data_IF_063517156130
#
_entry.id   IF_063517156130
#
_cell.length_a   1.000
_cell.length_b   1.000
_cell.length_c   1.000
_cell.angle_alpha   90.00
_cell.angle_beta   90.00
_cell.angle_gamma   90.00
#
_symmetry.space_group_name_H-M   'P 1'
#
loop_
_entity.id
_entity.type
_entity.pdbx_description
1 polymer ?
#
# COMPACT_ATOMS: atom_id res chain seq x y z
N UNK A 1 2.42 19.05 -1.94
CA UNK A 1 1.43 18.60 -0.47
C UNK A 1 1.73 16.78 -1.18
N UNK A 2 2.14 16.15 0.10
CA UNK A 2 1.63 14.51 -0.16
C UNK A 2 0.33 14.61 -0.56
N UNK A 3 -0.15 13.28 -1.08
CA UNK A 3 -1.49 12.99 -1.62
C UNK A 3 -2.18 11.77 -0.43
N UNK A 4 -0.97 11.04 -0.32
CA UNK A 4 -1.02 9.89 0.49
C UNK A 4 -1.15 10.89 1.72
N UNK A 5 -2.51 11.14 2.77
CA UNK A 5 -2.27 11.37 3.52
C UNK A 5 -2.77 10.47 4.65
N UNK A 6 -2.85 10.67 6.18
CA UNK A 6 -3.77 9.55 7.22
C UNK A 6 -4.69 9.67 6.66
N UNK A 7 -5.99 8.63 6.89
CA UNK A 7 -7.46 8.77 6.43
C UNK A 7 -7.94 9.50 7.81
N UNK A 8 -8.96 10.36 7.15
CA UNK A 8 -9.73 11.19 8.33
C UNK A 8 -11.15 10.07 8.27
N UNK A 9 -11.21 9.15 7.40
CA UNK A 9 -12.75 8.19 7.68
C UNK A 9 -12.74 7.54 8.75
N UNK A 10 -11.23 6.36 8.05
CA UNK A 10 -10.99 5.31 9.34
C UNK A 10 -9.98 5.28 9.95
N UNK A 11 -10.16 4.32 10.80
CA UNK A 11 -8.68 3.94 11.85
C UNK A 11 -8.82 2.54 12.24
N UNK A 12 -8.19 1.71 11.61
CA UNK A 12 -7.92 0.55 11.67
C UNK A 12 -6.91 -0.28 12.75
N UNK A 13 -7.33 -1.28 13.52
CA UNK A 13 -6.75 -1.62 14.43
C UNK A 13 -5.93 -2.88 14.09
N UNK A 14 -5.21 -3.91 14.35
CA UNK A 14 -4.58 -4.88 14.05
C UNK A 14 -4.36 -5.87 15.58
N UNK A 15 -5.03 -6.17 16.00
CA UNK A 15 -4.64 -6.81 17.42
C UNK A 15 -4.76 -6.09 18.95
N UNK A 16 -5.70 -5.01 18.32
CA UNK A 16 -5.73 -3.81 18.79
C UNK A 16 -4.80 -2.78 18.92
N UNK A 17 -3.88 -2.98 18.16
CA UNK A 17 -2.51 -2.16 17.74
C UNK A 17 -2.61 -1.03 16.37
N UNK A 18 -3.35 -0.05 17.05
CA UNK A 18 -3.28 1.16 15.73
C UNK A 18 -2.57 0.89 14.41
N UNK A 19 -3.03 0.45 13.30
CA UNK A 19 -1.79 0.42 12.13
C UNK A 19 -1.95 2.13 11.40
N UNK A 20 -1.38 2.30 10.64
CA UNK A 20 -1.26 3.34 9.54
C UNK A 20 -3.03 2.92 8.43
N UNK A 21 -3.70 3.96 8.17
CA UNK A 21 -4.49 4.06 7.28
C UNK A 21 -4.23 5.14 5.83
N UNK A 22 -4.27 5.20 4.87
CA UNK A 22 -4.52 6.36 3.79
C UNK A 22 -5.14 6.58 2.96
N UNK A 23 -5.84 7.85 2.75
CA UNK A 23 -6.55 8.24 1.93
C UNK A 23 -5.98 8.71 0.80
N UNK A 24 -6.76 7.84 -0.78
CA UNK A 24 -6.25 8.32 -1.94
C UNK A 24 -7.94 8.32 -2.64
N UNK A 25 -7.68 9.41 -3.60
CA UNK A 25 -9.00 10.00 -4.73
C UNK A 25 -10.41 9.19 -4.29
N UNK A 26 -10.04 7.61 -4.69
CA UNK A 26 -11.18 6.96 -4.64
C UNK A 26 -11.78 6.03 -3.12
N UNK A 27 -10.47 5.87 -2.15
CA UNK A 27 -11.13 4.76 -1.21
C UNK A 27 -9.60 5.07 -0.45
N UNK A 28 -10.03 4.13 0.99
CA UNK A 28 -8.62 4.62 2.21
C UNK A 28 -7.78 2.87 1.72
N UNK A 29 -6.63 3.13 2.13
CA UNK A 29 -5.97 1.55 1.77
C UNK A 29 -5.28 1.74 3.56
N UNK A 30 -5.27 0.60 4.28
CA UNK A 30 -4.27 0.07 5.05
C UNK A 30 -3.54 -1.18 4.75
N UNK A 31 -2.08 -1.37 4.80
CA UNK A 31 -1.29 -2.56 4.28
C UNK A 31 -0.80 -2.96 5.58
N UNK A 32 -0.68 -4.51 6.10
CA UNK A 32 0.05 -4.75 7.42
C UNK A 32 0.08 -6.06 6.84
N UNK A 33 1.58 -6.87 7.66
CA UNK A 33 1.60 -8.28 7.44
C UNK A 33 1.21 -8.95 8.83
N UNK A 34 0.90 -9.92 8.75
CA UNK A 34 0.47 -10.85 9.40
C UNK A 34 0.56 -12.46 9.18
N UNK A 35 0.92 -13.24 10.08
CA UNK A 35 1.06 -14.72 9.87
C UNK A 35 0.10 -15.87 10.02
N UNK A 36 -0.64 -15.78 11.35
CA UNK A 36 -1.68 -16.82 11.62
C UNK A 36 -2.87 -15.61 11.79
N UNK A 37 -3.47 -16.07 12.74
CA UNK A 37 -4.81 -15.06 12.66
C UNK A 37 -4.43 -13.88 13.82
N UNK A 38 -5.67 -12.49 13.05
CA UNK A 38 -5.39 -11.25 13.43
C UNK A 38 -6.96 -10.65 13.61
N UNK A 39 -7.25 -10.38 15.03
CA UNK A 39 -8.25 -9.47 14.70
C UNK A 39 -8.29 -7.92 14.54
N UNK A 40 -9.52 -7.75 13.39
CA UNK A 40 -9.30 -6.49 13.22
C UNK A 40 -10.64 -5.68 13.59
N UNK A 41 -10.08 -4.27 14.00
CA UNK A 41 -10.93 -3.60 14.76
C UNK A 41 -11.00 -2.04 13.86
N UNK A 42 -12.64 -1.90 13.44
CA UNK A 42 -12.48 -0.54 11.84
C UNK A 42 -13.18 0.61 12.87
N UNK A 43 -12.77 1.87 12.97
CA UNK A 43 -13.48 2.68 13.65
C UNK A 43 -13.63 3.85 12.16
N UNK A 44 -14.76 4.29 12.58
CA UNK A 44 -15.64 5.29 11.34
C UNK A 44 -15.78 6.47 11.99
N UNK A 45 -15.75 7.21 11.31
CA UNK A 45 -16.84 8.85 11.53
C UNK A 45 -18.31 8.89 10.98
N UNK A 46 -18.58 7.27 10.35
CA UNK A 46 -20.40 7.64 9.75
C UNK A 46 -20.94 6.17 10.43
N UNK A 47 -21.91 6.59 10.07
CA UNK A 47 -22.75 5.65 10.89
C UNK A 47 -23.10 4.50 10.14
N UNK A 48 -23.07 3.34 10.86
CA UNK A 48 -23.19 1.70 9.84
C UNK A 48 -24.51 1.57 10.27
N UNK A 49 -25.05 0.98 8.85
CA UNK A 49 -26.41 0.24 8.87
C UNK A 49 -26.30 -1.41 8.11
N UNK A 50 -25.03 -1.05 7.08
CA UNK A 50 -24.74 -2.47 6.61
C UNK A 50 -22.74 -2.48 6.09
N UNK A 51 -22.83 -3.68 6.61
CA UNK A 51 -21.08 -3.75 6.07
C UNK A 51 -20.93 -4.72 5.26
N UNK A 52 -20.43 -5.19 3.93
CA UNK A 52 -20.16 -5.72 2.53
C UNK A 52 -18.03 -6.37 3.08
N UNK A 53 -18.28 -7.58 2.89
CA UNK A 53 -16.42 -7.35 3.34
C UNK A 53 -16.39 -8.69 1.61
N UNK A 54 -15.56 -8.14 0.74
CA UNK A 54 -15.33 -8.88 -0.24
C UNK A 54 -13.71 -8.93 -0.57
N UNK A 55 -13.32 -10.39 -1.07
CA UNK A 55 -14.73 -11.06 -2.05
C UNK A 55 -15.38 -11.57 -0.88
N UNK A 56 -16.72 -12.04 -1.43
CA UNK A 56 -17.43 -12.59 -0.33
C UNK A 56 -17.01 -14.25 -0.28
N UNK A 57 -16.14 -14.95 -1.21
CA UNK A 57 -15.61 -15.77 -1.09
C UNK A 57 -14.62 -16.30 -0.06
N UNK A 58 -14.35 -15.92 0.46
CA UNK A 58 -13.57 -15.56 2.25
C UNK A 58 -14.55 -15.95 3.12
N UNK A 59 -15.93 -15.87 2.77
CA UNK A 59 -16.77 -16.18 3.93
C UNK A 59 -16.63 -14.84 5.59
N UNK A 60 -15.83 -13.98 5.47
CA UNK A 60 -15.31 -12.97 6.68
C UNK A 60 -16.84 -12.90 6.82
N UNK A 61 -16.62 -13.15 8.13
CA UNK A 61 -18.55 -12.07 8.72
C UNK A 61 -17.89 -11.19 9.65
N UNK A 62 -18.06 -9.79 9.44
CA UNK A 62 -18.43 -8.88 10.14
C UNK A 62 -19.38 -9.02 11.33
N UNK A 63 -19.08 -8.20 12.59
CA UNK A 63 -19.80 -7.78 13.50
C UNK A 63 -19.77 -5.92 13.76
N UNK A 64 -20.83 -5.53 13.67
CA UNK A 64 -20.75 -3.91 13.65
C UNK A 64 -21.68 -3.37 14.87
N UNK A 65 -21.72 -2.67 15.20
CA UNK A 65 -22.65 -1.86 16.02
C UNK A 65 -22.03 -0.36 16.84
N UNK A 66 -22.85 1.00 16.25
CA UNK A 66 -22.38 2.47 16.26
C UNK A 66 -21.55 2.69 14.93
N UNK A 67 -20.25 2.94 15.09
CA UNK A 67 -19.41 3.14 14.12
C UNK A 67 -17.97 2.51 13.88
N UNK A 68 -18.21 1.10 14.79
CA UNK A 68 -17.50 0.24 14.76
C UNK A 68 -17.53 -1.32 13.92
N UNK A 69 -16.66 -1.62 13.38
CA UNK A 69 -16.58 -2.66 12.38
C UNK A 69 -16.05 -3.89 13.23
N UNK A 70 -15.90 -5.01 13.44
CA UNK A 70 -15.35 -6.12 13.67
C UNK A 70 -15.31 -7.69 13.00
N UNK A 71 -14.02 -8.24 12.79
CA UNK A 71 -13.75 -9.41 12.70
C UNK A 71 -12.06 -10.01 12.49
N UNK A 72 -12.07 -11.28 12.32
CA UNK A 72 -11.03 -11.59 12.28
C UNK A 72 -11.03 -12.37 10.88
N UNK A 73 -9.50 -12.39 10.37
CA UNK A 73 -8.82 -12.64 9.68
C UNK A 73 -7.64 -14.55 9.70
N UNK A 74 -8.32 -15.24 9.10
CA UNK A 74 -6.81 -16.51 9.51
C UNK A 74 -6.21 -16.82 8.20
N UNK A 75 -5.61 -15.94 7.25
CA UNK A 75 -4.78 -16.30 6.12
C UNK A 75 -4.54 -14.99 5.60
N UNK A 76 -3.67 -14.77 5.10
CA UNK A 76 -3.16 -13.70 4.25
C UNK A 76 -4.17 -13.11 2.96
N UNK A 77 -4.95 -12.03 2.81
CA UNK A 77 -6.12 -11.48 2.04
C UNK A 77 -5.31 -10.32 1.58
N UNK A 78 -6.78 -9.90 0.37
CA UNK A 78 -6.46 -8.53 0.07
C UNK A 78 -8.33 -8.52 -0.10
N UNK A 79 -8.74 -7.54 0.92
CA UNK A 79 -10.41 -7.34 0.99
C UNK A 79 -10.72 -5.61 0.75
N UNK A 80 -12.02 -5.58 0.52
CA UNK A 80 -12.45 -4.20 0.65
C UNK A 80 -13.94 -4.27 1.38
N UNK A 81 -13.61 -3.61 2.54
CA UNK A 81 -15.14 -2.91 3.28
C UNK A 81 -15.78 -2.03 2.74
N UNK A 82 -16.72 -2.25 2.60
CA UNK A 82 -17.88 -1.30 1.94
C UNK A 82 -18.60 -1.14 3.09
N UNK A 83 -19.16 -0.32 3.19
CA UNK A 83 -20.30 0.65 4.21
C UNK A 83 -21.49 0.52 3.23
N UNK A 84 -22.46 0.76 3.95
CA UNK A 84 -23.69 1.27 3.53
C UNK A 84 -24.18 0.51 2.37
N UNK A 85 -23.65 0.05 1.72
CA UNK A 85 -23.96 -0.03 0.01
C UNK A 85 -24.05 1.01 -0.58
N UNK A 86 -23.29 2.09 -0.19
CA UNK A 86 -23.17 3.51 -0.67
C UNK A 86 -21.76 3.95 -1.05
N UNK A 87 -21.99 4.16 -2.77
CA UNK A 87 -20.68 4.73 -3.63
C UNK A 87 -20.01 5.71 -2.94
N UNK A 88 -20.72 6.77 -2.01
CA UNK A 88 -20.14 7.76 -1.34
C UNK A 88 -19.26 7.69 -0.51
N UNK A 89 -19.62 6.39 0.13
CA UNK A 89 -18.84 5.90 1.39
C UNK A 89 -17.24 5.67 1.40
N UNK A 90 -17.02 5.52 -0.24
CA UNK A 90 -15.72 5.33 -0.34
C UNK A 90 -15.27 3.97 0.39
N UNK A 91 -14.91 2.76 -0.11
CA UNK A 91 -14.18 1.43 0.31
C UNK A 91 -13.08 1.78 0.99
N UNK A 92 -12.82 1.03 2.41
CA UNK A 92 -11.24 0.68 2.73
C UNK A 92 -11.22 -0.66 2.04
N UNK A 93 -9.65 -0.97 1.59
CA UNK A 93 -9.19 -1.30 0.97
C UNK A 93 -8.26 -2.41 2.23
N UNK A 94 -8.05 -3.10 2.68
CA UNK A 94 -7.02 -3.93 3.52
C UNK A 94 -6.02 -5.17 2.59
N UNK A 95 -4.77 -4.71 2.42
CA UNK A 95 -3.59 -6.13 2.69
C UNK A 95 -3.15 -6.59 3.47
N UNK A 96 -3.81 -7.63 3.66
CA UNK A 96 -3.18 -7.87 5.26
C UNK A 96 -2.32 -9.61 4.44
N UNK A 97 -1.04 -9.21 4.11
CA UNK A 97 -0.26 -9.74 3.46
C UNK A 97 0.52 -11.07 4.40
N UNK A 98 1.42 -11.81 4.28
CA UNK A 98 2.43 -12.96 4.37
C UNK A 98 3.22 -12.38 4.90
N UNK A 99 4.14 -12.91 6.15
CA UNK A 99 5.67 -12.45 6.56
C UNK A 99 6.57 -12.48 5.07
N UNK A 100 7.20 -11.32 5.22
CA UNK A 100 8.24 -11.25 4.07
C UNK A 100 9.26 -12.32 4.20
N UNK A 101 9.63 -13.29 3.19
CA UNK A 101 10.47 -14.24 3.51
C UNK A 101 11.84 -13.73 2.62
N UNK A 102 12.02 -12.85 1.87
CA UNK A 102 13.24 -12.34 1.43
C UNK A 102 13.64 -10.89 1.53
N UNK A 103 13.31 -10.00 2.65
CA UNK A 103 13.83 -8.39 2.22
C UNK A 103 15.68 -8.46 2.23
N UNK A 104 15.67 -7.90 1.25
CA UNK A 104 16.86 -7.85 0.82
C UNK A 104 17.98 -6.89 1.86
N UNK A 105 19.13 -7.43 1.70
CA UNK A 105 20.40 -6.54 3.00
C UNK A 105 20.19 -5.10 2.49
N UNK A 106 20.39 -4.12 3.45
CA UNK A 106 19.90 -2.88 3.41
C UNK A 106 21.62 -1.74 3.08
N UNK A 107 22.17 -3.01 3.32
CA UNK A 107 23.75 -2.58 3.27
C UNK A 107 24.45 -2.72 1.82
N UNK A 108 23.95 -3.74 0.94
CA UNK A 108 24.33 -4.59 -0.48
C UNK A 108 23.75 -3.28 -1.76
N UNK A 109 25.33 -3.34 -2.17
CA UNK A 109 25.42 -1.74 -2.72
C UNK A 109 24.44 -2.01 -4.20
N UNK A 110 24.06 -3.05 -4.57
CA UNK A 110 22.71 -3.39 -5.75
C UNK A 110 21.58 -2.92 -5.35
N UNK A 111 20.88 -2.73 -3.72
CA UNK A 111 19.91 -2.31 -3.55
C UNK A 111 19.50 -1.16 -3.14
N UNK A 112 18.65 -0.18 -3.71
CA UNK A 112 17.92 1.01 -3.35
C UNK A 112 16.66 0.84 -2.22
N UNK A 113 17.30 1.04 -0.90
CA UNK A 113 16.55 0.98 0.04
C UNK A 113 15.82 2.01 0.91
N UNK A 114 14.55 1.89 0.08
CA UNK A 114 13.65 2.62 1.27
C UNK A 114 13.07 2.28 2.27
N UNK A 115 13.74 3.28 3.76
CA UNK A 115 12.99 2.55 5.23
C UNK A 115 12.00 2.70 5.57
N UNK A 116 11.24 2.13 6.44
CA UNK A 116 10.23 2.03 6.68
C UNK A 116 9.54 3.38 7.63
N UNK A 117 8.52 3.63 7.49
CA UNK A 117 7.47 4.84 8.67
C UNK A 117 8.23 5.94 8.49
N UNK A 118 8.93 6.22 7.55
CA UNK A 118 8.74 8.18 6.68
C UNK A 118 8.36 7.99 5.03
N UNK A 119 8.13 9.03 4.77
CA UNK A 119 8.33 9.37 3.60
C UNK A 119 9.60 10.36 2.82
N UNK A 120 9.78 9.41 1.81
CA UNK A 120 10.73 9.86 0.77
C UNK A 120 10.36 10.13 -0.13
N UNK A 121 10.72 12.02 -0.41
CA UNK A 121 10.63 12.39 -1.87
C UNK A 121 11.98 12.20 -3.07
N UNK A 122 12.02 11.10 -3.43
CA UNK A 122 12.89 10.61 -4.04
C UNK A 122 13.13 10.65 -5.55
N UNK A 123 12.06 11.20 -5.80
CA UNK A 123 11.96 11.84 -7.32
C UNK A 123 12.07 11.01 -8.38
N UNK A 124 12.96 10.78 -9.60
CA UNK A 124 13.37 10.14 -10.80
C UNK A 124 14.02 8.96 -9.75
N UNK A 125 14.25 7.70 -10.02
CA UNK A 125 14.45 6.55 -8.96
C UNK A 125 15.16 6.06 -10.53
N UNK A 126 16.48 6.07 -10.79
CA UNK A 126 17.03 5.51 -11.79
C UNK A 126 17.25 3.77 -11.59
N UNK A 127 16.97 3.32 -12.21
CA UNK A 127 17.43 1.96 -11.99
C UNK A 127 18.62 1.52 -13.10
N UNK A 128 19.65 0.93 -12.61
CA UNK A 128 20.25 0.07 -13.82
C UNK A 128 20.28 -1.57 -13.41
N UNK A 129 21.03 -2.53 -14.51
CA UNK A 129 20.95 -3.60 -14.60
C UNK A 129 21.04 -4.51 -13.15
N UNK A 130 20.68 -5.55 -12.81
CA UNK A 130 20.79 -5.88 -11.94
C UNK A 130 20.95 -5.32 -10.38
N UNK A 131 19.93 -3.75 -10.36
CA UNK A 131 19.54 -3.40 -9.11
C UNK A 131 17.94 -3.78 -8.92
N UNK A 132 17.96 -3.75 -7.37
CA UNK A 132 16.71 -4.07 -6.64
C UNK A 132 16.28 -2.76 -5.71
N UNK A 133 15.10 -2.13 -6.57
CA UNK A 133 14.34 -1.50 -5.20
C UNK A 133 13.59 -1.56 -4.91
N UNK A 134 13.54 -1.63 -3.38
CA UNK A 134 13.05 -1.82 -1.88
C UNK A 134 12.77 -1.08 -1.74
N UNK A 135 10.81 -1.05 -1.62
CA UNK A 135 9.73 0.08 -0.50
C UNK A 135 9.54 -1.04 0.69
N UNK A 136 10.25 -0.76 1.68
CA UNK A 136 9.75 -1.07 2.84
C UNK A 136 8.18 -1.08 3.53
N UNK A 137 7.77 -2.08 4.79
CA UNK A 137 6.64 -1.74 4.93
C UNK A 137 6.59 -0.45 6.04
N UNK A 138 5.30 0.15 5.49
CA UNK A 138 5.11 1.55 5.74
C UNK A 138 5.85 2.95 5.45
N UNK A 139 7.15 2.25 4.23
CA UNK A 139 7.30 3.62 3.48
C UNK A 139 6.54 3.91 2.53
N UNK A 140 6.73 5.27 2.54
CA UNK A 140 6.27 5.59 1.52
C UNK A 140 7.14 6.54 -0.04
N UNK A 141 7.37 6.13 -1.07
CA UNK A 141 7.98 6.89 -1.71
C UNK A 141 7.08 7.98 -2.50
N UNK A 142 7.81 8.90 -2.79
CA UNK A 142 7.08 10.03 -3.24
C UNK A 142 8.31 10.03 -4.64
N UNK A 143 7.79 9.44 -5.88
CA UNK A 143 8.60 9.13 -6.70
C UNK A 143 7.99 8.20 -8.18
N UNK A 144 9.06 7.99 -9.00
CA UNK A 144 8.60 6.80 -10.09
C UNK A 144 10.22 6.78 -10.42
N UNK A 145 10.08 5.44 -10.90
CA UNK A 145 10.92 4.09 -11.10
C UNK A 145 11.19 3.97 -12.61
N UNK A 146 12.44 4.31 -12.88
CA UNK A 146 13.09 4.77 -14.79
C UNK A 146 14.44 4.14 -14.59
N UNK A 147 13.55 3.27 -15.79
CA UNK A 147 15.10 2.19 -16.20
C UNK A 147 15.35 2.16 -17.69
N UNK A 148 16.32 2.55 -18.56
CA UNK A 148 16.44 2.27 -19.97
C UNK A 148 17.37 1.09 -20.41
N UNK A 149 17.24 0.25 -21.40
CA UNK A 149 18.07 -0.96 -21.58
C UNK A 149 18.95 -1.30 -20.44
N UNK A 150 17.94 -2.10 -19.67
CA UNK A 150 18.56 -2.50 -18.44
C UNK A 150 17.97 -4.19 -18.46
N UNK A 151 18.82 -4.76 -17.58
CA UNK A 151 17.99 -6.42 -17.44
C UNK A 151 18.93 -6.61 -15.37
N UNK A 152 17.79 -7.82 -15.37
CA UNK A 152 17.84 -8.02 -14.27
C UNK A 152 17.15 -6.97 -13.01
N UNK A 153 16.22 -6.42 -13.37
CA UNK A 153 15.83 -5.03 -12.28
C UNK A 153 14.70 -6.03 -11.67
N UNK A 154 15.14 -5.57 -10.13
CA UNK A 154 13.68 -5.88 -9.52
C UNK A 154 12.64 -4.90 -8.02
N UNK A 155 11.98 -4.68 -8.62
CA UNK A 155 10.79 -4.15 -7.70
C UNK A 155 10.29 -4.98 -6.65
N UNK A 156 10.66 -4.51 -4.98
CA UNK A 156 10.11 -5.64 -4.21
C UNK A 156 9.92 -4.54 -2.85
N UNK A 157 8.71 -4.89 -1.95
CA UNK A 157 8.73 -4.62 -0.70
C UNK A 157 7.56 -4.58 -0.31
N UNK A 158 7.02 -4.05 0.58
CA UNK A 158 5.01 -3.63 1.09
C UNK A 158 4.90 -2.43 1.22
N UNK A 159 6.00 -1.41 0.56
CA UNK A 159 5.40 0.15 0.84
C UNK A 159 4.79 0.67 -0.24
N UNK A 160 4.68 2.01 0.08
CA UNK A 160 4.09 2.42 -1.20
C UNK A 160 4.76 3.41 -1.96
N UNK A 161 4.45 3.07 -3.27
CA UNK A 161 4.99 4.22 -4.78
C UNK A 161 3.90 5.01 -4.90
N UNK A 162 4.02 6.58 -4.78
CA UNK A 162 3.06 7.23 -5.21
C UNK A 162 3.71 8.50 -5.98
N UNK A 163 3.27 9.11 -7.38
CA UNK A 163 3.52 9.83 -7.79
C UNK A 163 2.47 11.19 -8.41
N UNK A 164 1.60 10.96 -7.31
CA UNK A 164 0.85 12.27 -7.55
C UNK A 164 1.55 13.98 -7.46
N UNK A 165 2.66 13.67 -6.61
CA UNK A 165 3.07 15.18 -6.88
C UNK A 165 4.56 15.51 -8.70
N UNK A 166 3.63 14.50 -9.23
CA UNK A 166 5.08 14.58 -10.17
C UNK A 166 4.92 15.99 -11.21
N UNK A 167 3.97 16.87 -11.30
CA UNK A 167 4.08 18.14 -11.46
C UNK A 167 4.67 19.44 -10.94
N UNK A 168 4.93 18.95 -9.55
CA UNK A 168 6.57 19.68 -8.83
C UNK A 168 8.00 19.32 -9.65
N UNK A 169 8.02 18.16 -9.83
CA UNK A 169 9.09 17.94 -10.18
C UNK A 169 9.16 17.93 -12.12
N UNK A 170 10.12 18.77 -12.36
CA UNK A 170 10.24 19.61 -13.22
C UNK A 170 10.91 18.15 -14.45
N UNK A 171 10.04 17.23 -14.56
CA UNK A 171 10.80 15.68 -16.06
C UNK A 171 10.63 16.73 -17.39
N UNK A 172 11.91 16.50 -17.85
CA UNK A 172 11.90 17.45 -19.14
C UNK A 172 11.12 16.24 -20.04
N UNK A 173 10.45 15.21 -19.50
CA UNK A 173 9.77 14.01 -20.50
C UNK A 173 8.33 13.96 -19.79
N UNK A 174 7.42 14.71 -19.87
CA UNK A 174 6.57 14.54 -19.63
C UNK A 174 5.31 12.79 -19.84
N UNK A 175 6.14 12.01 -20.30
CA UNK A 175 5.65 10.66 -20.67
C UNK A 175 5.71 9.66 -19.57
N UNK A 176 6.71 10.03 -18.99
CA UNK A 176 6.71 8.95 -18.12
C UNK A 176 6.19 8.25 -17.29
N UNK A 177 5.88 7.15 -17.07
CA UNK A 177 5.12 6.28 -16.56
C UNK A 177 5.36 6.34 -14.35
N UNK A 178 4.58 5.80 -13.70
CA UNK A 178 4.55 5.57 -12.37
C UNK A 178 6.08 4.37 -12.19
N UNK A 179 6.19 3.24 -13.22
CA UNK A 179 7.23 2.83 -13.34
C UNK A 179 7.27 2.89 -15.02
N UNK A 180 8.49 3.14 -15.54
CA UNK A 180 8.95 3.12 -16.64
C UNK A 180 10.06 2.69 -17.08
N UNK A 181 9.96 1.23 -17.83
CA UNK A 181 11.11 0.31 -18.28
C UNK A 181 11.03 0.63 -19.73
N UNK A 182 12.12 1.14 -20.05
CA UNK A 182 11.83 0.92 -21.71
C UNK A 182 13.36 -0.11 -21.92
N UNK A 183 12.94 -0.43 -23.08
CA UNK A 183 14.00 -1.89 -23.66
C UNK A 183 14.50 -2.80 -22.54
N UNK A 184 14.09 -2.79 -21.59
CA UNK A 184 14.65 -3.80 -20.23
C UNK A 184 14.00 -5.01 -20.55
N UNK A 185 14.78 -6.13 -19.74
CA UNK A 185 14.53 -7.24 -19.43
C UNK A 185 14.53 -8.10 -18.35
N UNK A 186 14.04 -9.46 -18.00
CA UNK A 186 14.02 -10.28 -16.12
C UNK A 186 13.61 -9.17 -15.39
N UNK A 187 12.40 -8.61 -15.76
CA UNK A 187 12.10 -7.79 -14.38
C UNK A 187 10.65 -8.61 -13.45
N UNK A 188 11.32 -8.41 -12.31
CA UNK A 188 10.86 -9.13 -10.96
C UNK A 188 10.37 -8.52 -9.79
#
# INVERSE_FOLDING_TARGET
>A
MSCVKPSETFKVKKDGKEIPVYDVPVASIASFTFEDECAITIKTNRDIKWVDIRPFSLNIKPSFQFNEVKFSLNQPCRISVELNRDPATRPLFLFANPPEESVPDKNDPDIIYFEPNKVHEAGNIHVESGQTVYIDEGAIVEGLIHAENAEDIRIAGRGILDRTRINEWKSEKKWLRLIHLQDSQKIR
#
